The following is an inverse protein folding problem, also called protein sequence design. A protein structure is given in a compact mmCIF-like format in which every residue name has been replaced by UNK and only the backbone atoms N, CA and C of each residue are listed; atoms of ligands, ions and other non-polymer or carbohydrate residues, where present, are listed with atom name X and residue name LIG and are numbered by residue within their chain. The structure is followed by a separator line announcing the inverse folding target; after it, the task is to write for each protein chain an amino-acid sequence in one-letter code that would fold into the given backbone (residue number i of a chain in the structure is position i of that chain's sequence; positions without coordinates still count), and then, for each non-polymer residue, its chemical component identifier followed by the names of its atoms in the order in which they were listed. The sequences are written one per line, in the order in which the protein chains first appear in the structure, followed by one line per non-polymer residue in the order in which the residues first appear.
data_IF_741595625765
#
_entry.id   IF_741595625765
#
_cell.length_a   1.000
_cell.length_b   1.000
_cell.length_c   1.000
_cell.angle_alpha   90.00
_cell.angle_beta   90.00
_cell.angle_gamma   90.00
#
_symmetry.space_group_name_H-M   'P 1'
#
loop_
_entity.id
_entity.type
_entity.pdbx_description
1 polymer ?
#
# COMPACT_ATOMS: atom_id res chain seq x y z
N UNK A 1 -21.44 -3.07 -3.99
CA UNK A 1 -20.57 -4.19 -2.54
C UNK A 1 -19.92 -5.21 -2.90
N UNK A 2 -18.76 -5.24 -2.24
CA UNK A 2 -17.82 -6.85 -2.82
C UNK A 2 -18.46 -8.11 -2.16
N UNK A 3 -18.16 -9.08 -3.06
CA UNK A 3 -18.47 -10.09 -2.75
C UNK A 3 -17.40 -11.29 -3.53
N UNK A 4 -18.15 -12.63 -3.01
CA UNK A 4 -17.08 -13.45 -3.57
C UNK A 4 -16.69 -13.69 -5.62
N UNK A 5 -17.45 -12.66 -6.47
CA UNK A 5 -17.15 -12.68 -7.67
C UNK A 5 -16.42 -11.49 -8.15
N UNK A 6 -16.29 -10.88 -6.77
CA UNK A 6 -15.88 -9.29 -7.19
C UNK A 6 -14.23 -9.62 -7.48
N UNK A 7 -13.95 -8.84 -8.43
CA UNK A 7 -12.33 -9.06 -9.10
C UNK A 7 -11.36 -7.98 -8.00
N UNK A 8 -10.50 -8.77 -7.51
CA UNK A 8 -9.40 -7.79 -6.70
C UNK A 8 -8.21 -7.94 -7.07
N UNK A 9 -7.93 -6.87 -7.39
CA UNK A 9 -5.81 -7.19 -7.43
C UNK A 9 -5.29 -6.83 -6.00
N UNK A 10 -4.89 -7.73 -5.82
CA UNK A 10 -3.49 -7.75 -4.51
C UNK A 10 -1.92 -7.43 -5.30
N UNK A 11 -1.97 -6.12 -4.68
CA UNK A 11 -0.47 -5.86 -5.09
C UNK A 11 0.72 -6.09 -3.83
N UNK A 12 1.39 -7.10 -4.23
CA UNK A 12 2.47 -7.35 -3.24
C UNK A 12 2.55 -8.70 -2.91
N UNK A 13 1.58 -9.74 -3.30
CA UNK A 13 0.91 -11.01 -3.14
C UNK A 13 2.32 -12.28 -2.67
N UNK A 14 3.37 -11.70 -2.80
CA UNK A 14 4.39 -12.75 -2.67
C UNK A 14 5.25 -12.22 -1.10
N UNK A 15 4.64 -10.80 -0.54
CA UNK A 15 5.14 -10.79 0.37
C UNK A 15 4.60 -11.45 1.47
N UNK A 16 4.87 -11.30 3.01
CA UNK A 16 4.34 -11.98 4.51
C UNK A 16 2.69 -11.59 4.41
N UNK A 17 2.38 -10.25 4.48
CA UNK A 17 1.07 -10.14 4.87
C UNK A 17 0.32 -10.33 3.12
N UNK A 18 0.99 -9.93 1.88
CA UNK A 18 0.19 -10.41 0.87
C UNK A 18 0.02 -11.41 1.16
N UNK A 19 0.97 -12.61 1.25
CA UNK A 19 0.39 -14.20 1.09
C UNK A 19 -0.64 -14.23 2.05
N UNK A 20 -0.35 -14.11 3.68
CA UNK A 20 -1.39 -14.27 4.38
C UNK A 20 -2.90 -13.64 3.73
N UNK A 21 -2.86 -12.77 3.11
CA UNK A 21 -4.18 -12.04 2.42
C UNK A 21 -4.53 -13.09 1.40
N UNK A 22 -3.66 -13.06 0.71
CA UNK A 22 -4.62 -13.82 -0.50
C UNK A 22 -4.65 -15.67 -0.24
N UNK A 23 -4.16 -15.98 0.54
CA UNK A 23 -4.59 -17.50 1.53
C UNK A 23 -5.97 -17.62 1.69
N UNK A 24 -6.11 -15.82 2.88
CA UNK A 24 -7.34 -15.73 3.28
C UNK A 24 -8.75 -15.60 2.50
N UNK A 25 -8.40 -15.06 1.59
CA UNK A 25 -8.89 -14.94 0.24
C UNK A 25 -9.60 -16.10 -0.38
N UNK A 26 -8.55 -16.61 -1.32
CA UNK A 26 -8.70 -18.41 -1.96
C UNK A 26 -9.98 -18.95 -0.06
N UNK A 27 -9.31 -19.48 1.18
CA UNK A 27 -10.39 -19.70 1.78
C UNK A 27 -11.56 -19.63 1.89
N UNK A 28 -11.76 -18.40 1.70
CA UNK A 28 -13.09 -17.73 1.89
C UNK A 28 -13.80 -17.86 0.33
N UNK A 29 -13.19 -18.02 -0.11
CA UNK A 29 -13.75 -18.31 -2.01
C UNK A 29 -14.54 -17.51 -2.42
N UNK A 30 -13.22 -16.33 -2.26
CA UNK A 30 -13.05 -15.08 -3.53
C UNK A 30 -12.17 -15.84 -4.84
N UNK A 31 -13.10 -16.52 -5.94
CA UNK A 31 -12.10 -16.90 -7.24
C UNK A 31 -11.57 -15.90 -7.68
N UNK A 32 -12.11 -14.49 -7.79
CA UNK A 32 -11.05 -13.62 -8.85
C UNK A 32 -10.57 -12.64 -8.18
N UNK A 33 -9.18 -13.16 -7.74
CA UNK A 33 -7.54 -12.79 -7.23
C UNK A 33 -7.07 -12.70 -8.00
N UNK A 34 -7.04 -11.03 -9.00
CA UNK A 34 -5.55 -10.82 -9.49
C UNK A 34 -4.29 -10.07 -8.65
N UNK A 35 -3.69 -11.43 -8.84
CA UNK A 35 -1.88 -10.95 -8.76
C UNK A 35 -0.83 -11.07 -9.83
N UNK A 36 0.30 -10.01 -10.18
CA UNK A 36 1.20 -10.11 -10.81
C UNK A 36 2.47 -9.94 -9.98
N UNK A 37 4.08 -10.24 -10.80
CA UNK A 37 4.58 -10.60 -10.25
C UNK A 37 5.79 -9.24 -10.94
N UNK A 38 6.94 -8.92 -9.81
CA UNK A 38 7.21 -7.67 -10.17
C UNK A 38 7.84 -7.47 -11.28
N UNK A 39 8.49 -8.59 -12.38
CA UNK A 39 9.06 -8.58 -13.21
C UNK A 39 8.31 -8.45 -14.07
N UNK A 40 7.18 -8.86 -14.02
CA UNK A 40 5.84 -8.32 -15.31
C UNK A 40 5.49 -6.91 -15.38
N UNK A 41 4.96 -6.71 -14.00
CA UNK A 41 4.54 -5.42 -13.88
C UNK A 41 5.45 -4.44 -12.63
N UNK A 42 6.82 -3.94 -12.44
CA UNK A 42 7.15 -2.72 -12.24
C UNK A 42 6.01 -1.54 -11.01
N UNK A 43 5.85 -1.59 -10.24
CA UNK A 43 4.30 -0.43 -9.84
C UNK A 43 5.26 0.75 -9.48
N UNK A 44 6.53 0.58 -9.64
CA UNK A 44 6.87 2.02 -9.96
C UNK A 44 6.98 2.63 -11.26
N UNK A 45 6.72 2.47 -12.26
CA UNK A 45 6.11 2.57 -14.07
C UNK A 45 4.43 3.08 -13.40
N UNK A 46 4.60 4.35 -13.70
CA UNK A 46 3.15 4.75 -13.35
C UNK A 46 2.07 4.57 -14.81
N UNK A 47 2.89 4.31 -15.98
CA UNK A 47 2.19 4.36 -17.15
C UNK A 47 1.91 2.74 -17.58
N UNK A 48 3.09 1.48 -16.98
CA UNK A 48 2.46 0.40 -17.06
C UNK A 48 1.47 0.10 -15.75
N UNK A 49 1.17 0.91 -14.58
CA UNK A 49 0.13 0.41 -13.41
C UNK A 49 -0.87 1.03 -14.02
N UNK A 50 -0.91 2.21 -14.28
CA UNK A 50 -2.53 2.78 -15.36
C UNK A 50 -2.88 1.81 -15.83
N UNK A 51 -2.39 1.69 -17.05
CA UNK A 51 -2.31 0.59 -18.24
C UNK A 51 -2.98 -0.93 -17.56
N UNK A 52 -2.61 -1.29 -16.65
CA UNK A 52 -2.99 -2.69 -16.05
C UNK A 52 -4.37 -2.57 -14.98
N UNK A 53 -4.22 -1.52 -14.63
CA UNK A 53 -5.46 -0.96 -13.96
C UNK A 53 -6.85 -0.86 -14.61
N UNK A 54 -6.49 -0.08 -15.62
CA UNK A 54 -7.19 0.43 -16.72
C UNK A 54 -7.54 -1.22 -17.77
N UNK A 55 -6.58 -1.93 -17.87
CA UNK A 55 -7.10 -3.22 -18.29
C UNK A 55 -8.14 -4.26 -17.90
N UNK A 56 -7.44 -4.74 -16.28
CA UNK A 56 -7.97 -5.70 -15.63
C UNK A 56 -9.38 -4.77 -14.52
N UNK A 57 -9.62 -3.87 -14.46
CA UNK A 57 -11.17 -3.06 -13.90
C UNK A 57 -11.40 -3.76 -12.85
N UNK A 58 -10.49 -3.50 -11.72
CA UNK A 58 -10.76 -4.62 -10.58
C UNK A 58 -12.38 -3.70 -9.79
N UNK A 59 -12.47 -4.39 -9.08
CA UNK A 59 -13.76 -3.67 -8.08
C UNK A 59 -13.10 -3.13 -6.82
N UNK A 60 -12.01 -3.83 -6.49
CA UNK A 60 -11.36 -3.60 -4.79
C UNK A 60 -9.75 -3.92 -5.13
N UNK A 61 -8.44 -3.16 -4.72
CA UNK A 61 -7.86 -2.89 -5.03
C UNK A 61 -7.26 -3.02 -3.14
N UNK A 62 -6.21 -4.23 -3.29
CA UNK A 62 -5.51 -3.91 -1.57
C UNK A 62 -3.94 -4.29 -1.87
N UNK A 63 -3.18 -2.41 -1.24
CA UNK A 63 -1.84 -2.40 -1.54
C UNK A 63 -1.24 -3.32 -0.33
N UNK A 64 -0.57 -4.42 -0.46
CA UNK A 64 0.23 -5.14 0.73
C UNK A 64 2.29 -5.13 -0.23
N UNK A 65 2.20 -4.20 -1.46
CA UNK A 65 2.78 -3.89 -1.63
C UNK A 65 3.74 -2.95 -1.02
N UNK A 66 5.13 -3.38 -0.66
CA UNK A 66 6.06 -2.05 -0.05
C UNK A 66 7.42 -2.19 -0.35
N UNK A 67 8.73 -1.77 -0.13
CA UNK A 67 9.85 -2.08 -0.17
C UNK A 67 10.03 -1.51 1.30
N UNK A 68 9.96 -2.84 1.72
CA UNK A 68 10.88 -3.09 3.31
C UNK A 68 12.19 -3.98 3.51
N UNK A 69 12.61 -3.87 4.71
CA UNK A 69 13.23 -4.01 5.19
C UNK A 69 13.60 -4.19 6.72
N UNK A 70 15.13 -4.53 7.53
CA UNK A 70 15.14 -4.09 8.79
C UNK A 70 15.94 -3.18 8.90
N UNK A 71 16.18 -2.59 10.34
CA UNK A 71 16.83 -1.61 10.94
C UNK A 71 18.19 -0.87 10.19
N UNK A 72 18.65 -1.92 9.60
CA UNK A 72 20.05 -1.21 9.24
C UNK A 72 19.33 -1.05 7.53
N UNK A 73 18.95 -2.07 7.38
CA UNK A 73 18.51 -1.35 5.92
C UNK A 73 18.06 -0.25 5.31
N UNK A 74 17.05 -0.07 6.09
CA UNK A 74 16.01 1.32 6.38
C UNK A 74 17.45 2.37 6.54
N UNK A 75 18.33 2.30 7.85
CA UNK A 75 18.79 3.46 7.61
C UNK A 75 20.27 3.74 7.03
N UNK A 76 20.42 2.76 6.01
CA UNK A 76 21.49 2.42 5.01
C UNK A 76 20.81 3.24 3.96
N UNK A 77 19.45 3.04 3.47
CA UNK A 77 19.03 3.23 1.96
C UNK A 77 17.45 3.78 2.36
N UNK A 78 17.68 4.74 2.91
CA UNK A 78 16.77 6.23 3.06
C UNK A 78 16.15 6.53 2.14
N UNK A 79 16.79 6.98 1.15
CA UNK A 79 16.35 7.37 -0.16
C UNK A 79 15.63 6.50 -1.05
N UNK A 80 16.09 5.51 -1.14
CA UNK A 80 15.54 4.11 -1.49
C UNK A 80 14.36 3.86 -1.18
N UNK A 81 13.89 3.86 0.18
CA UNK A 81 13.15 3.35 0.88
C UNK A 81 11.90 4.08 0.64
N UNK A 82 12.10 5.89 0.98
CA UNK A 82 11.18 6.78 0.57
C UNK A 82 10.94 6.38 -1.13
N UNK A 83 11.95 6.78 -1.68
CA UNK A 83 11.12 6.83 -2.94
C UNK A 83 10.79 5.91 -3.70
N UNK A 84 11.30 4.24 -3.33
CA UNK A 84 10.28 3.48 -4.17
C UNK A 84 8.96 3.19 -3.66
N UNK A 85 8.54 3.26 -2.39
CA UNK A 85 7.34 3.01 -1.37
C UNK A 85 6.33 4.11 -2.07
N UNK A 86 6.58 5.92 -2.03
CA UNK A 86 6.11 6.97 -2.99
C UNK A 86 5.75 6.50 -4.07
N UNK A 87 6.36 6.12 -5.06
CA UNK A 87 6.23 5.63 -6.42
C UNK A 87 5.20 4.10 -6.48
N UNK A 88 5.73 3.59 -5.59
CA UNK A 88 4.72 2.02 -5.75
C UNK A 88 2.89 2.20 -5.11
N UNK A 89 3.19 3.34 -4.32
CA UNK A 89 1.48 3.48 -3.71
C UNK A 89 0.50 5.03 -4.46
N UNK A 90 1.70 6.08 -4.85
CA UNK A 90 0.99 7.13 -5.36
C UNK A 90 1.01 6.48 -7.02
N UNK A 91 1.19 5.43 -7.75
CA UNK A 91 0.86 4.92 -9.06
C UNK A 91 -0.24 4.21 -8.62
N UNK A 92 -0.18 3.27 -7.42
CA UNK A 92 -1.44 2.52 -7.62
C UNK A 92 -3.09 3.44 -7.39
N UNK A 93 -2.96 3.76 -5.89
CA UNK A 93 -3.48 5.13 -5.56
C UNK A 93 -4.54 6.03 -6.24
N UNK A 94 -3.29 6.74 -7.10
CA UNK A 94 -3.84 7.03 -8.40
C UNK A 94 -4.51 7.30 -9.79
N UNK A 95 -3.74 5.36 -10.05
CA UNK A 95 -4.38 4.79 -11.18
C UNK A 95 -5.42 4.06 -10.70
N UNK A 96 -5.99 3.54 -9.66
CA UNK A 96 -7.27 3.53 -8.99
C UNK A 96 -8.22 4.62 -9.34
N UNK A 97 -8.05 5.69 -8.39
CA UNK A 97 -8.87 6.94 -9.16
C UNK A 97 -9.20 6.99 -10.27
N UNK A 98 -8.59 7.05 -11.05
CA UNK A 98 -8.32 7.86 -12.45
C UNK A 98 -9.36 5.93 -13.61
N UNK A 99 -9.61 4.98 -12.86
CA UNK A 99 -10.14 3.94 -13.52
C UNK A 99 -11.60 3.97 -12.62
N UNK A 100 -11.84 4.33 -12.03
CA UNK A 100 -13.23 4.58 -11.42
C UNK A 100 -13.26 3.12 -9.94
N UNK A 101 -12.38 2.79 -9.37
CA UNK A 101 -12.00 1.60 -8.29
C UNK A 101 -12.22 2.57 -7.47
N UNK A 102 -13.75 2.14 -6.47
CA UNK A 102 -14.56 2.55 -5.48
C UNK A 102 -13.58 2.27 -4.13
N UNK A 103 -13.06 1.14 -4.01
CA UNK A 103 -12.89 -0.16 -2.55
C UNK A 103 -11.12 -0.22 -2.65
N UNK A 104 -10.62 0.64 -2.13
CA UNK A 104 -8.78 0.68 -1.90
C UNK A 104 -8.30 0.01 -0.55
N UNK A 105 -7.68 -0.37 -0.09
CA UNK A 105 -6.95 -0.75 0.83
C UNK A 105 -6.04 -0.86 0.97
N UNK A 106 -4.85 0.41 1.47
CA UNK A 106 -3.65 0.76 1.89
C UNK A 106 -3.34 0.11 2.95
N UNK A 107 -2.01 -0.62 3.08
CA UNK A 107 -1.58 -1.36 4.37
C UNK A 107 -0.68 -0.34 5.06
N UNK A 108 -1.07 0.55 6.13
CA UNK A 108 0.16 1.32 6.77
C UNK A 108 1.02 0.42 7.65
N UNK A 109 1.58 1.16 8.73
CA UNK A 109 3.01 0.36 9.16
C UNK A 109 2.63 0.85 10.77
N UNK A 110 3.15 0.45 11.90
CA UNK A 110 3.17 1.28 13.06
C UNK A 110 4.30 1.72 13.74
N UNK A 111 5.10 1.83 12.57
CA UNK A 111 6.17 3.10 12.00
C UNK A 111 6.05 4.63 12.35
N UNK A 112 4.66 4.37 11.55
CA UNK A 112 4.33 6.02 11.44
C UNK A 112 3.64 6.60 12.68
N UNK A 113 3.76 6.11 14.03
CA UNK A 113 3.29 6.67 15.09
C UNK A 113 5.14 7.45 15.68
N UNK A 114 4.82 8.22 16.16
CA UNK A 114 6.27 9.01 17.02
C UNK A 114 6.61 7.56 17.58
N UNK A 115 8.46 7.77 17.95
CA UNK A 115 9.05 6.72 18.54
C UNK A 115 8.54 7.01 19.91
N UNK A 116 8.16 7.74 21.10
CA UNK A 116 7.59 7.93 22.15
C UNK A 116 6.74 8.45 22.05
N UNK A 117 5.22 7.06 21.95
CA UNK A 117 3.89 7.18 21.86
C UNK A 117 3.70 6.69 22.76
N UNK A 118 2.68 7.17 23.39
CA UNK A 118 1.51 6.66 24.81
C UNK A 118 0.64 5.60 24.24
N UNK A 119 0.98 4.49 25.24
CA UNK A 119 0.45 3.34 25.27
C UNK A 119 -1.25 3.25 25.49
N UNK A 120 -2.34 2.86 24.91
CA UNK A 120 -2.30 2.33 24.01
C UNK A 120 -2.07 2.67 23.17
N UNK A 121 -1.35 2.80 21.84
CA UNK A 121 -1.56 3.96 20.26
C UNK A 121 -2.87 3.81 19.75
N UNK A 122 -2.69 5.33 19.52
CA UNK A 122 -4.49 5.36 19.01
C UNK A 122 -3.79 6.51 17.75
N UNK A 123 -4.98 6.34 16.94
CA UNK A 123 -4.82 7.01 15.36
C UNK A 123 -4.41 8.42 15.59
N UNK A 124 -4.98 8.98 16.28
CA UNK A 124 -4.81 10.59 16.54
C UNK A 124 -3.30 10.74 16.73
N UNK A 125 -2.07 9.74 16.97
CA UNK A 125 -0.99 10.39 17.14
C UNK A 125 -0.15 10.21 15.67
N UNK A 126 -0.77 9.84 14.95
CA UNK A 126 0.30 10.09 14.02
C UNK A 126 0.28 11.66 13.72
N UNK A 127 1.81 12.16 13.80
CA UNK A 127 2.26 13.19 13.10
C UNK A 127 2.37 14.21 13.92
N UNK A 128 2.17 13.87 15.81
CA UNK A 128 1.65 14.35 16.67
C UNK A 128 3.59 14.95 17.40
N UNK A 129 4.58 13.68 17.04
CA UNK A 129 5.85 14.39 17.61
C UNK A 129 7.15 13.26 16.81
N UNK A 130 8.22 13.55 16.64
CA UNK A 130 9.48 12.58 16.14
C UNK A 130 8.73 11.63 16.12
N UNK A 131 9.32 10.69 14.58
CA UNK A 131 9.19 8.77 14.25
C UNK A 131 10.55 8.66 14.78
N UNK A 132 10.85 7.43 14.26
CA UNK A 132 12.30 6.99 14.82
C UNK A 132 12.78 6.87 13.32
N UNK A 133 14.21 7.65 13.50
CA UNK A 133 15.27 8.07 12.77
C UNK A 133 15.44 7.14 11.74
N UNK A 134 15.90 5.79 12.38
CA UNK A 134 16.74 4.58 11.26
C UNK A 134 15.44 4.17 10.52
N UNK A 135 14.41 4.71 10.99
CA UNK A 135 13.37 4.18 9.79
C UNK A 135 12.02 5.31 9.46
N UNK A 136 12.51 6.70 9.45
CA UNK A 136 12.00 7.72 9.23
C UNK A 136 11.59 7.77 7.69
N UNK A 137 12.52 7.33 6.90
CA UNK A 137 11.82 7.40 5.42
C UNK A 137 11.07 6.86 4.92
N UNK A 138 10.82 5.19 5.53
CA UNK A 138 9.63 4.55 5.33
C UNK A 138 8.65 4.53 5.85
N UNK A 139 8.55 5.37 7.07
CA UNK A 139 7.08 5.78 7.77
C UNK A 139 7.00 6.99 7.14
N UNK A 140 7.58 7.86 6.68
CA UNK A 140 7.18 9.26 6.20
C UNK A 140 6.63 8.67 4.91
N UNK A 141 6.84 7.69 4.15
CA UNK A 141 6.38 7.47 2.51
C UNK A 141 4.81 6.27 2.56
N UNK A 142 4.54 5.86 4.12
CA UNK A 142 3.59 5.26 4.58
C UNK A 142 2.72 6.51 5.05
N UNK A 143 2.71 7.61 5.66
CA UNK A 143 2.01 8.56 6.11
C UNK A 143 1.26 9.11 4.76
N UNK A 144 2.61 9.55 3.78
CA UNK A 144 2.29 10.40 2.54
C UNK A 144 0.75 9.56 1.85
N UNK A 145 0.88 8.24 2.43
CA UNK A 145 0.10 7.01 1.36
C UNK A 145 -1.26 6.73 1.89
N UNK A 146 -1.46 7.33 3.42
CA UNK A 146 -2.44 7.59 4.15
C UNK A 146 -3.55 9.03 4.37
N UNK A 147 -2.17 9.77 4.18
CA UNK A 147 -2.67 11.29 3.46
C UNK A 147 -3.14 11.24 2.30
N UNK A 148 -2.69 10.30 1.28
CA UNK A 148 -3.08 10.75 0.22
C UNK A 148 -4.88 9.66 -0.33
N UNK A 149 -4.74 8.61 0.31
CA UNK A 149 -5.93 8.20 0.31
C UNK A 149 -6.92 8.95 0.91
N UNK A 150 -6.62 9.45 2.50
CA UNK A 150 -7.78 10.82 2.70
C UNK A 150 -8.09 11.55 2.48
N UNK A 151 -7.02 12.64 1.55
CA UNK A 151 -7.19 13.41 0.48
C UNK A 151 -8.36 13.03 -1.03
N UNK A 152 -8.00 11.97 -1.54
CA UNK A 152 -9.03 11.22 -2.57
C UNK A 152 -10.21 10.99 -1.91
N UNK A 153 -10.56 10.60 -0.66
CA UNK A 153 -11.50 10.21 -0.10
C UNK A 153 -12.50 11.66 0.24
N UNK A 154 -11.85 12.61 0.67
CA UNK A 154 -12.44 14.38 0.60
C UNK A 154 -12.54 14.70 -0.60
N UNK A 155 -11.87 14.70 -1.38
CA UNK A 155 -12.20 15.88 -2.79
C UNK A 155 -13.37 15.21 -3.63
N UNK A 156 -13.05 13.50 -3.70
CA UNK A 156 -14.22 13.21 -4.35
C UNK A 156 -14.96 11.59 -4.23
#
# INVERSE_FOLDING_TARGET
MINKKSKIFLAGHNGMIGSAILNTLKKRKFNNVITVERKKLDLRDQKKVNYFIKKIKPNAVIIAAAKVGGINANNKFKANFIYDNLQIQNNIIHSSYLNGVKNLIFLGSSCIYPKNCKQPIKEKYILSNYLEETNDAYAIAKIAGLKLCESYNHQY
#
